data_IF_326935153083
#
_entry.id   IF_326935153083
#
_cell.length_a   1.000
_cell.length_b   1.000
_cell.length_c   1.000
_cell.angle_alpha   90.00
_cell.angle_beta   90.00
_cell.angle_gamma   90.00
#
_symmetry.space_group_name_H-M   'P 1'
#
loop_
_entity.id
_entity.type
_entity.pdbx_description
1 polymer ?
#
# COMPACT_ATOMS: atom_id res chain seq x y z
N UNK A 1 -10.16 -79.44 2.67
CA UNK A 1 -10.48 -78.21 2.41
C UNK A 1 -8.33 -77.99 3.55
N UNK A 2 -7.69 -77.75 3.19
CA UNK A 2 -6.22 -77.43 4.11
C UNK A 2 -6.43 -76.01 4.70
N UNK A 3 -6.74 -76.13 6.06
CA UNK A 3 -4.98 -76.16 6.73
C UNK A 3 -4.74 -74.22 6.53
N UNK A 4 -4.49 -73.98 8.00
CA UNK A 4 -3.82 -72.92 8.44
C UNK A 4 -2.73 -72.43 7.67
N UNK A 5 -2.25 -71.03 7.82
CA UNK A 5 -0.78 -70.33 8.19
C UNK A 5 -0.10 -70.47 7.81
N UNK A 6 0.53 -69.17 7.36
CA UNK A 6 1.70 -68.71 7.61
C UNK A 6 2.68 -67.56 6.76
N UNK A 7 3.22 -66.77 7.03
CA UNK A 7 4.22 -65.47 6.21
C UNK A 7 3.87 -64.05 6.65
N UNK A 8 5.05 -63.40 6.57
CA UNK A 8 6.54 -63.18 7.09
C UNK A 8 6.45 -62.03 7.98
N UNK A 9 7.14 -61.86 8.93
CA UNK A 9 7.97 -60.58 9.74
C UNK A 9 8.64 -60.35 8.78
N UNK A 10 8.75 -58.65 8.42
CA UNK A 10 9.71 -58.01 8.17
C UNK A 10 9.77 -56.52 9.47
N UNK A 11 10.88 -56.73 10.44
CA UNK A 11 11.15 -55.15 10.78
C UNK A 11 11.65 -54.69 9.88
N UNK A 12 11.18 -53.17 9.92
CA UNK A 12 12.30 -52.23 9.45
C UNK A 12 12.95 -51.47 10.72
N UNK A 13 13.45 -51.05 11.10
CA UNK A 13 14.07 -50.32 11.83
C UNK A 13 14.63 -49.16 11.34
N UNK A 14 13.83 -48.23 10.64
CA UNK A 14 14.11 -46.97 10.40
C UNK A 14 14.24 -46.17 11.33
N UNK A 15 15.75 -45.65 10.81
CA UNK A 15 16.28 -44.25 11.83
C UNK A 15 15.40 -43.32 11.86
N UNK A 16 14.89 -42.81 13.13
CA UNK A 16 14.26 -41.25 13.02
C UNK A 16 14.72 -40.13 12.59
N UNK A 17 15.77 -40.21 11.91
CA UNK A 17 16.01 -38.71 10.92
C UNK A 17 15.28 -37.18 11.92
N UNK A 18 16.07 -37.33 12.97
CA UNK A 18 15.06 -35.82 13.49
C UNK A 18 15.39 -35.01 11.61
N UNK A 19 14.46 -34.15 11.75
CA UNK A 19 14.73 -32.75 10.46
C UNK A 19 15.25 -31.92 11.38
N UNK A 20 16.75 -31.75 10.78
CA UNK A 20 17.10 -30.74 11.41
C UNK A 20 16.58 -29.57 10.67
N UNK A 21 16.96 -28.70 12.27
CA UNK A 21 16.40 -27.24 12.31
C UNK A 21 16.61 -26.77 11.03
N UNK A 22 16.65 -26.57 9.57
CA UNK A 22 16.63 -25.86 8.37
C UNK A 22 16.50 -24.31 9.25
N UNK A 23 17.33 -23.82 9.74
CA UNK A 23 17.87 -22.31 10.27
C UNK A 23 18.12 -21.40 9.20
N UNK A 24 16.92 -22.00 7.84
CA UNK A 24 16.91 -21.14 6.83
C UNK A 24 16.19 -20.51 5.96
N UNK A 25 15.39 -19.71 6.82
CA UNK A 25 14.89 -18.59 6.54
C UNK A 25 15.02 -17.46 6.94
N UNK A 26 16.33 -16.96 6.72
CA UNK A 26 16.55 -15.66 6.36
C UNK A 26 16.53 -15.53 5.11
N UNK A 27 15.56 -15.91 4.44
CA UNK A 27 15.03 -14.54 2.96
C UNK A 27 14.84 -13.74 3.46
N UNK A 28 15.93 -12.85 2.76
CA UNK A 28 16.06 -11.40 3.08
C UNK A 28 14.86 -10.93 3.70
N UNK A 29 14.99 -10.34 4.96
CA UNK A 29 13.85 -9.70 5.71
C UNK A 29 13.35 -8.62 5.29
N UNK A 30 12.71 -8.59 3.72
CA UNK A 30 11.89 -7.54 3.17
C UNK A 30 11.42 -6.46 4.05
N UNK A 31 12.47 -5.15 4.01
CA UNK A 31 11.91 -4.18 5.12
C UNK A 31 10.58 -3.78 4.58
N UNK A 32 9.40 -3.66 5.81
CA UNK A 32 8.21 -3.43 5.33
C UNK A 32 7.78 -2.63 6.56
N UNK A 33 6.98 -1.56 7.13
CA UNK A 33 5.98 -0.85 7.51
C UNK A 33 4.89 -0.57 7.04
N UNK A 34 4.31 -0.44 8.08
CA UNK A 34 2.49 0.15 8.33
C UNK A 34 2.31 1.13 8.13
N UNK A 35 1.09 1.78 7.43
CA UNK A 35 1.10 3.47 7.24
C UNK A 35 -0.42 3.44 8.11
N UNK A 36 -0.84 2.46 8.45
CA UNK A 36 -2.42 2.19 9.40
C UNK A 36 -3.77 2.02 8.20
N UNK A 37 -3.03 1.57 7.04
CA UNK A 37 -3.93 0.71 6.55
C UNK A 37 -3.16 -0.43 5.14
N UNK A 38 -1.99 -0.88 5.96
CA UNK A 38 -1.53 -2.09 5.23
C UNK A 38 -0.50 -2.21 5.04
N UNK A 39 0.32 -3.65 5.17
CA UNK A 39 1.80 -3.22 4.86
C UNK A 39 2.21 -2.80 3.85
N UNK A 40 3.50 -1.92 4.21
CA UNK A 40 4.57 -1.56 2.61
C UNK A 40 5.56 -2.02 2.60
N UNK A 41 6.22 -1.73 1.62
CA UNK A 41 8.09 -1.99 1.07
C UNK A 41 8.73 -1.10 1.73
N UNK A 42 9.69 -1.09 1.99
CA UNK A 42 10.72 0.70 2.66
C UNK A 42 10.77 1.84 1.68
N UNK A 43 10.82 0.56 -0.01
CA UNK A 43 11.05 1.45 -1.14
C UNK A 43 9.87 1.96 -1.47
N UNK A 44 8.39 2.18 -0.76
CA UNK A 44 7.72 2.86 -1.04
C UNK A 44 7.33 3.81 0.03
N UNK A 45 6.50 4.43 -0.57
CA UNK A 45 5.68 5.95 0.12
C UNK A 45 3.90 5.46 0.09
N UNK A 46 3.67 6.28 0.92
CA UNK A 46 1.92 6.16 0.60
C UNK A 46 1.46 7.59 0.27
N UNK A 47 0.54 7.83 -0.49
CA UNK A 47 -0.11 9.27 0.36
C UNK A 47 -1.78 8.59 0.42
N UNK A 48 -2.13 9.17 1.81
CA UNK A 48 -4.03 8.96 2.01
C UNK A 48 -4.48 10.13 2.08
N UNK A 49 -5.39 10.39 1.06
CA UNK A 49 -6.59 11.66 1.11
C UNK A 49 -7.90 11.53 1.70
N UNK A 50 -8.40 12.04 2.67
CA UNK A 50 -9.87 11.56 3.57
C UNK A 50 -9.69 11.12 4.86
N UNK A 51 -8.11 10.49 5.13
CA UNK A 51 -8.17 9.36 6.08
C UNK A 51 -8.86 9.89 7.76
N UNK A 52 -9.38 9.05 8.25
CA UNK A 52 -9.67 9.38 9.60
C UNK A 52 -10.58 10.41 9.91
N UNK A 53 -11.70 10.26 8.51
CA UNK A 53 -13.08 11.04 8.77
C UNK A 53 -12.54 12.90 8.96
N UNK A 54 -11.22 13.02 8.41
CA UNK A 54 -11.05 14.32 7.76
C UNK A 54 -11.47 15.02 6.41
N UNK A 55 -11.26 15.87 6.23
CA UNK A 55 -11.48 16.77 4.79
C UNK A 55 -10.61 16.02 3.75
N UNK A 56 -11.82 15.88 3.15
CA UNK A 56 -11.27 15.08 1.70
C UNK A 56 -10.24 15.58 0.92
N UNK A 57 -10.21 16.77 0.87
CA UNK A 57 -8.97 17.46 -0.07
C UNK A 57 -7.79 17.51 0.87
N UNK A 58 -7.42 17.20 2.67
CA UNK A 58 -6.67 16.96 3.44
C UNK A 58 -6.22 15.53 3.01
N UNK A 59 -4.33 15.08 2.88
CA UNK A 59 -3.99 14.10 2.30
C UNK A 59 -2.45 14.07 3.51
N UNK A 60 -2.36 12.88 4.03
CA UNK A 60 -1.12 12.72 4.46
C UNK A 60 -0.15 11.82 3.61
N UNK A 61 1.21 12.51 3.43
CA UNK A 61 2.02 11.65 3.21
C UNK A 61 3.29 10.96 4.09
N UNK A 62 3.32 9.51 3.76
CA UNK A 62 3.70 8.77 4.89
C UNK A 62 4.85 7.83 3.99
N UNK A 63 6.25 8.11 4.62
CA UNK A 63 7.12 6.76 4.51
C UNK A 63 7.72 6.27 5.54
N UNK A 64 8.47 5.41 5.67
CA UNK A 64 9.22 4.45 6.75
C UNK A 64 9.19 5.06 8.05
N UNK A 65 9.71 6.23 7.85
CA UNK A 65 10.35 7.10 9.08
C UNK A 65 9.85 8.64 9.32
N UNK A 66 8.53 8.92 8.16
CA UNK A 66 8.20 10.29 8.17
C UNK A 66 6.60 10.32 7.80
N UNK A 67 6.05 11.36 8.56
CA UNK A 67 4.27 11.26 8.26
C UNK A 67 4.36 13.02 8.09
N UNK A 68 3.62 13.27 6.77
CA UNK A 68 3.62 14.81 6.70
C UNK A 68 1.81 14.86 6.04
N UNK A 69 1.40 16.27 6.57
CA UNK A 69 -0.05 16.50 5.93
C UNK A 69 0.30 17.36 5.31
N UNK A 70 -0.73 17.56 4.16
CA UNK A 70 -1.07 18.31 3.34
C UNK A 70 -2.36 18.64 2.73
N UNK A 71 -2.56 20.29 2.77
CA UNK A 71 -3.81 20.75 2.43
C UNK A 71 -3.56 21.16 0.82
N UNK A 72 -3.94 21.04 -0.22
CA UNK A 72 -4.20 21.77 -1.49
C UNK A 72 -4.90 22.60 -1.55
N UNK A 73 -4.91 23.97 -1.96
CA UNK A 73 -5.27 25.06 -2.66
C UNK A 73 -6.31 24.85 -3.08
N UNK A 74 -7.67 24.97 -2.58
CA UNK A 74 -9.19 24.63 -3.06
C UNK A 74 -9.70 26.11 -3.82
N UNK A 75 -8.78 26.50 -4.48
CA UNK A 75 -9.21 28.31 -5.08
C UNK A 75 -10.49 27.33 -6.28
N UNK A 76 -11.41 28.16 -6.42
CA UNK A 76 -12.74 27.79 -7.78
C UNK A 76 -11.94 27.42 -8.71
N UNK A 77 -12.64 26.20 -9.58
CA UNK A 77 -12.34 26.39 -10.64
C UNK A 77 -10.47 25.99 -11.00
N UNK A 78 -9.75 25.57 -10.17
CA UNK A 78 -8.27 25.67 -9.93
C UNK A 78 -8.12 23.77 -9.34
N UNK A 79 -8.73 22.85 -9.20
CA UNK A 79 -8.79 21.58 -9.12
C UNK A 79 -7.85 21.09 -9.55
N UNK A 80 -7.52 21.35 -11.08
CA UNK A 80 -6.79 20.35 -12.04
C UNK A 80 -5.54 21.07 -12.35
N UNK A 81 -4.78 22.70 -11.04
CA UNK A 81 -3.88 22.75 -11.37
C UNK A 81 -2.46 21.99 -10.18
N UNK A 82 -1.41 21.67 -10.58
CA UNK A 82 -0.41 21.00 -9.64
C UNK A 82 -0.12 21.71 -8.85
N UNK A 83 0.02 21.77 -7.71
CA UNK A 83 0.40 22.11 -6.40
C UNK A 83 1.68 21.32 -5.65
N UNK A 84 3.01 21.84 -5.57
CA UNK A 84 3.92 21.33 -4.96
C UNK A 84 3.88 21.05 -3.60
N UNK A 85 4.28 19.98 -2.90
CA UNK A 85 4.61 19.36 -1.50
C UNK A 85 5.39 18.91 -1.60
N UNK A 86 6.79 19.48 -0.58
CA UNK A 86 7.50 19.03 -0.52
C UNK A 86 8.15 18.61 1.44
N UNK A 87 8.68 17.41 1.27
CA UNK A 87 8.18 16.14 1.97
C UNK A 87 10.23 15.75 2.42
N UNK A 88 10.41 14.81 2.93
CA UNK A 88 11.99 14.10 3.18
C UNK A 88 12.00 12.95 1.93
N UNK A 89 11.66 12.84 0.90
CA UNK A 89 11.34 12.19 -0.13
C UNK A 89 12.54 12.75 -1.38
N UNK A 90 12.84 12.42 -2.09
CA UNK A 90 14.01 12.93 -3.31
C UNK A 90 13.38 13.25 -3.91
N UNK A 91 12.29 13.21 -4.37
CA UNK A 91 11.35 14.51 -5.43
C UNK A 91 9.96 14.82 -4.59
N UNK A 92 9.48 16.15 -5.35
CA UNK A 92 8.53 16.77 -4.74
C UNK A 92 7.22 15.99 -5.08
N UNK A 93 6.57 15.98 -4.03
CA UNK A 93 4.53 15.10 -4.41
C UNK A 93 4.41 16.95 -4.97
N UNK A 94 3.21 16.40 -6.38
CA UNK A 94 2.19 17.39 -6.78
C UNK A 94 1.11 16.95 -7.09
N UNK A 95 0.55 17.91 -6.40
CA UNK A 95 -0.91 17.11 -6.25
C UNK A 95 -2.32 17.88 -7.32
N UNK A 96 -2.91 17.42 -7.70
CA UNK A 96 -4.02 18.60 -8.49
C UNK A 96 -5.04 17.75 -7.94
N UNK A 97 -5.59 18.40 -6.81
CA UNK A 97 -7.11 18.04 -6.00
C UNK A 97 -8.02 17.58 -6.83
N UNK A 98 -8.40 18.20 -7.84
CA UNK A 98 -9.43 17.66 -8.67
C UNK A 98 -10.82 18.18 -8.08
N UNK A 99 -11.86 17.19 -7.69
CA UNK A 99 -13.18 17.24 -7.25
C UNK A 99 -13.21 17.08 -5.56
N UNK A 100 -11.89 16.68 -5.14
CA UNK A 100 -12.03 16.35 -3.81
C UNK A 100 -11.88 17.78 -3.00
N UNK A 101 -11.79 19.07 -4.17
CA UNK A 101 -11.83 20.51 -3.37
C UNK A 101 -13.55 20.60 -3.83
N UNK A 102 -14.27 20.32 -4.58
CA UNK A 102 -15.72 20.81 -5.24
C UNK A 102 -16.77 19.93 -5.37
N UNK A 103 -16.61 18.73 -5.06
CA UNK A 103 -17.93 18.11 -5.13
C UNK A 103 -18.74 17.87 -3.71
N UNK A 104 -19.87 17.44 -3.85
CA UNK A 104 -20.51 17.51 -2.58
C UNK A 104 -21.28 16.18 -2.57
N UNK A 105 -21.37 15.62 -3.88
CA UNK A 105 -21.90 14.06 -4.32
C UNK A 105 -20.42 12.71 -4.14
N UNK A 106 -20.81 11.97 -3.14
CA UNK A 106 -19.88 11.02 -2.57
C UNK A 106 -19.05 10.06 -3.88
N UNK A 107 -19.57 9.98 -5.22
CA UNK A 107 -19.31 8.65 -6.07
C UNK A 107 -18.14 9.53 -6.92
N UNK A 108 -18.42 10.69 -6.70
CA UNK A 108 -17.37 12.03 -7.88
C UNK A 108 -16.37 12.40 -7.27
N UNK A 109 -15.95 12.24 -5.64
CA UNK A 109 -15.09 13.03 -4.85
C UNK A 109 -13.31 12.94 -5.36
N UNK A 110 -12.97 11.46 -5.99
CA UNK A 110 -12.07 11.37 -6.32
C UNK A 110 -11.89 11.64 -8.14
N UNK A 111 -12.65 12.04 -8.12
CA UNK A 111 -12.38 12.62 -9.88
C UNK A 111 -11.54 13.61 -10.27
N UNK A 112 -10.74 13.22 -11.04
CA UNK A 112 -9.31 14.12 -11.16
C UNK A 112 -8.29 14.64 -10.69
N UNK A 113 -8.44 13.79 -9.90
CA UNK A 113 -7.47 13.47 -8.40
C UNK A 113 -6.22 13.15 -9.14
N UNK A 114 -5.31 13.78 -9.13
CA UNK A 114 -3.61 13.51 -10.20
C UNK A 114 -2.67 13.66 -8.90
N UNK A 115 -2.17 13.04 -9.26
CA UNK A 115 -0.90 12.70 -8.37
C UNK A 115 0.60 12.36 -9.21
N UNK A 116 1.53 13.77 -9.16
CA UNK A 116 2.94 13.59 -9.80
C UNK A 116 3.85 13.38 -8.95
N UNK A 117 4.82 12.57 -9.22
CA UNK A 117 6.13 12.26 -8.08
C UNK A 117 7.45 11.27 -9.49
N UNK A 118 8.31 12.31 -9.26
CA UNK A 118 9.37 11.99 -10.50
C UNK A 118 9.02 12.08 -11.83
N UNK A 119 9.38 10.86 -12.80
CA UNK A 119 8.78 10.21 -13.54
C UNK A 119 7.45 9.62 -13.51
N UNK A 120 6.74 9.41 -11.99
CA UNK A 120 5.59 8.65 -12.06
C UNK A 120 4.01 9.70 -12.33
N UNK A 121 3.01 9.57 -12.67
CA UNK A 121 1.80 9.72 -12.96
C UNK A 121 0.89 9.18 -12.42
N UNK A 122 0.32 9.38 -11.28
CA UNK A 122 -1.24 8.81 -10.79
C UNK A 122 -2.90 9.45 -11.66
N UNK A 123 -3.40 8.87 -12.05
CA UNK A 123 -4.70 9.00 -11.98
C UNK A 123 -5.35 8.41 -10.67
N UNK A 124 -5.42 9.13 -9.84
CA UNK A 124 -6.23 8.14 -8.34
C UNK A 124 -7.50 7.19 -8.52
N UNK A 125 -8.30 7.52 -9.10
CA UNK A 125 -9.85 7.13 -9.14
C UNK A 125 -9.49 5.35 -9.87
N UNK A 126 -8.60 5.75 -11.02
CA UNK A 126 -8.11 4.81 -12.34
C UNK A 126 -6.89 3.84 -12.11
N UNK A 127 -6.22 4.34 -11.00
CA UNK A 127 -4.56 3.81 -11.30
C UNK A 127 -4.62 3.10 -9.55
N UNK A 128 -4.09 1.47 -10.97
CA UNK A 128 -4.53 0.27 -9.42
C UNK A 128 -3.20 0.46 -8.22
N UNK A 129 -2.77 1.55 -8.33
CA UNK A 129 -1.69 1.81 -6.82
C UNK A 129 -2.59 2.54 -6.06
N UNK A 130 -3.95 2.46 -6.28
CA UNK A 130 -4.68 3.69 -5.42
C UNK A 130 -6.21 3.08 -5.27
N UNK A 131 -6.44 2.79 -3.96
CA UNK A 131 -7.49 1.79 -3.47
C UNK A 131 -8.19 2.77 -2.53
N UNK A 132 -9.57 2.48 -2.35
CA UNK A 132 -10.43 3.10 -1.20
C UNK A 132 -9.79 2.26 0.10
N UNK A 133 -9.90 3.36 0.42
CA UNK A 133 -9.61 3.08 2.58
C UNK A 133 -10.78 3.45 3.02
N UNK A 134 -10.98 2.89 4.31
CA UNK A 134 -12.07 3.55 5.48
C UNK A 134 -13.66 3.39 4.94
N UNK A 135 -13.83 1.83 4.29
CA UNK A 135 -15.32 1.73 3.58
C UNK A 135 -15.39 2.84 2.27
N UNK A 136 -14.63 3.46 1.80
CA UNK A 136 -14.67 4.54 0.46
C UNK A 136 -14.25 5.91 1.01
N UNK A 137 -14.28 6.14 2.26
CA UNK A 137 -14.41 7.44 2.53
C UNK A 137 -12.95 7.97 2.29
N UNK A 138 -11.72 7.38 2.34
CA UNK A 138 -10.69 7.61 2.14
C UNK A 138 -9.87 7.41 0.74
N UNK A 139 -8.54 7.50 -0.13
CA UNK A 139 -8.16 7.13 -0.90
C UNK A 139 -6.62 6.65 -0.81
N UNK A 140 -6.08 5.87 -0.63
CA UNK A 140 -4.81 5.40 -0.62
C UNK A 140 -4.29 5.48 -2.02
N UNK A 141 -2.91 5.83 -2.06
CA UNK A 141 -2.20 5.33 -3.36
C UNK A 141 -0.54 4.87 -2.52
N UNK A 142 0.32 4.15 -3.00
CA UNK A 142 1.05 3.65 -3.09
C UNK A 142 2.10 3.88 -4.01
N UNK A 143 3.60 4.46 -3.69
CA UNK A 143 4.53 5.03 -5.28
C UNK A 143 5.25 4.67 -4.58
N UNK A 144 6.36 3.91 -5.55
CA UNK A 144 7.83 3.94 -5.23
C UNK A 144 8.45 5.06 -5.13
N UNK A 145 9.64 5.22 -3.74
CA UNK A 145 10.30 6.48 -3.83
C UNK A 145 11.50 6.56 -4.42
N UNK A 146 11.90 5.76 -5.24
CA UNK A 146 12.80 5.73 -6.43
C UNK A 146 12.59 5.40 -8.09
N UNK A 147 11.04 5.83 -8.71
CA UNK A 147 10.55 5.00 -9.55
C UNK A 147 11.47 5.24 -10.84
#
# INVERSE_FOLDING_TARGET
MHISAVSLLALFAGAMAVPVSDNSNTLEKRCEWNDGHGPISCDYFSIVFGAEGRERSEFIIKGNNFEQRGFPRCDPWQGHNYQPFFSPLPYVVMVAPGNTCETRLPEAWWDDLHIKYSSTFLNAPTDTRCGPVENGWGRRCIIAQRP
#
